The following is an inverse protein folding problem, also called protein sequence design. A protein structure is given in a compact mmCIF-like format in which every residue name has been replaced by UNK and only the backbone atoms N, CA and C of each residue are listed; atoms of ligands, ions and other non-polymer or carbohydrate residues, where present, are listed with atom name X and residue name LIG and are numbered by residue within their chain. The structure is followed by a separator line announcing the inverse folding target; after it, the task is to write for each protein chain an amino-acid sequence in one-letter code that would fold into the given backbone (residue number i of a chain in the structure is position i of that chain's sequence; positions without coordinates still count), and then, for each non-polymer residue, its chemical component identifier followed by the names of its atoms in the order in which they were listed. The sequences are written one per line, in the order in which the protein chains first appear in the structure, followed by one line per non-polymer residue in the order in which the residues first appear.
data_IF_507432012848
#
_entry.id   IF_507432012848
#
_cell.length_a   1.000
_cell.length_b   1.000
_cell.length_c   1.000
_cell.angle_alpha   90.00
_cell.angle_beta   90.00
_cell.angle_gamma   90.00
#
_symmetry.space_group_name_H-M   'P 1'
#
loop_
_entity.id
_entity.type
_entity.pdbx_description
1 polymer ?
#
# COMPACT_ATOMS: atom_id res chain seq x y z
N UNK A 1 -7.67 -15.72 -36.79
CA UNK A 1 -8.00 -14.32 -36.79
C UNK A 1 -7.09 -13.99 -38.80
N UNK A 2 -8.07 -12.78 -39.14
CA UNK A 2 -7.12 -12.29 -40.20
C UNK A 2 -6.84 -11.19 -40.14
N UNK A 3 -5.45 -10.13 -40.76
CA UNK A 3 -5.10 -9.11 -40.72
C UNK A 3 -5.41 -8.51 -42.48
N UNK A 4 -5.78 -7.33 -42.17
CA UNK A 4 -5.90 -6.47 -43.48
C UNK A 4 -4.74 -5.96 -43.65
N UNK A 5 -3.57 -6.52 -45.25
CA UNK A 5 -2.42 -5.98 -45.24
C UNK A 5 -2.28 -4.63 -45.56
N UNK A 6 -3.59 -4.20 -46.41
CA UNK A 6 -3.73 -2.45 -46.69
C UNK A 6 -3.96 -1.08 -45.70
N UNK A 7 -5.15 -1.64 -44.32
CA UNK A 7 -5.00 -1.08 -43.44
C UNK A 7 -4.75 -1.45 -41.94
N UNK A 8 -4.21 -2.95 -41.52
CA UNK A 8 -3.77 -3.21 -40.22
C UNK A 8 -4.88 -3.58 -39.73
N UNK A 9 -6.32 -3.72 -39.76
CA UNK A 9 -7.45 -4.12 -38.93
C UNK A 9 -7.74 -5.95 -39.05
N UNK A 10 -7.51 -5.81 -37.73
CA UNK A 10 -8.14 -7.70 -37.35
C UNK A 10 -9.41 -7.45 -37.61
N UNK A 11 -9.52 -8.92 -37.97
CA UNK A 11 -10.84 -8.90 -38.89
C UNK A 11 -11.67 -10.38 -38.42
N UNK A 12 -12.42 -11.53 -38.77
CA UNK A 12 -13.28 -12.48 -38.35
C UNK A 12 -12.50 -13.77 -39.92
N UNK A 13 -11.66 -14.56 -39.44
CA UNK A 13 -11.41 -15.91 -40.45
C UNK A 13 -12.66 -16.09 -41.29
N UNK A 14 -13.90 -16.04 -41.28
CA UNK A 14 -14.53 -16.24 -41.91
C UNK A 14 -14.75 -15.07 -43.46
N UNK A 15 -14.20 -13.86 -43.06
CA UNK A 15 -14.53 -12.68 -43.81
C UNK A 15 -13.06 -13.10 -45.45
N UNK A 16 -13.82 -12.57 -46.32
CA UNK A 16 -12.81 -12.57 -47.81
C UNK A 16 -12.31 -10.96 -47.79
N UNK A 17 -13.18 -10.33 -47.33
CA UNK A 17 -12.71 -8.62 -47.40
C UNK A 17 -13.04 -7.72 -46.48
N UNK A 18 -11.56 -7.47 -46.52
CA UNK A 18 -12.26 -6.42 -45.05
C UNK A 18 -12.99 -5.01 -45.15
N UNK A 19 -13.66 -4.96 -43.90
CA UNK A 19 -14.93 -4.13 -43.93
C UNK A 19 -14.74 -2.58 -43.98
N UNK A 20 -13.06 -2.25 -43.58
CA UNK A 20 -12.79 -1.03 -43.44
C UNK A 20 -12.26 -0.44 -45.22
N UNK A 21 -11.88 -1.34 -45.47
CA UNK A 21 -10.74 -0.77 -46.71
C UNK A 21 -11.45 -1.47 -47.87
N UNK A 22 -11.89 -2.76 -48.25
CA UNK A 22 -13.01 -3.16 -49.06
C UNK A 22 -11.21 -4.42 -49.79
N UNK A 23 -10.37 -4.19 -49.20
CA UNK A 23 -9.49 -4.84 -49.50
C UNK A 23 -9.29 -6.47 -49.41
N UNK A 24 -8.90 -7.57 -50.55
CA UNK A 24 -9.03 -9.09 -50.10
C UNK A 24 -8.28 -9.40 -48.81
N UNK A 25 -8.78 -10.16 -48.03
CA UNK A 25 -8.27 -10.05 -46.94
C UNK A 25 -7.04 -11.64 -47.11
N UNK A 26 -6.13 -12.15 -46.67
CA UNK A 26 -5.12 -13.23 -47.46
C UNK A 26 -5.52 -14.44 -46.20
N UNK A 27 -5.06 -15.23 -46.15
CA UNK A 27 -5.04 -16.72 -45.28
C UNK A 27 -4.28 -16.17 -43.85
N UNK A 28 -5.27 -16.79 -42.81
CA UNK A 28 -5.35 -16.64 -41.59
C UNK A 28 -4.53 -16.50 -40.82
N UNK A 29 -3.88 -15.99 -40.21
CA UNK A 29 -2.20 -15.41 -39.48
C UNK A 29 -2.24 -17.01 -38.96
N UNK A 30 -1.02 -17.60 -38.53
CA UNK A 30 -0.05 -18.60 -37.45
C UNK A 30 -0.80 -18.70 -35.96
N UNK A 31 -1.04 -19.70 -35.56
CA UNK A 31 -2.04 -19.57 -33.96
C UNK A 31 -0.67 -18.84 -33.46
N UNK A 32 0.42 -19.28 -33.75
CA UNK A 32 1.66 -18.34 -32.73
C UNK A 32 1.45 -16.29 -33.09
N UNK A 33 0.77 -16.06 -33.98
CA UNK A 33 0.75 -14.90 -33.68
C UNK A 33 -0.45 -13.91 -33.55
N UNK A 34 -1.37 -15.24 -33.58
CA UNK A 34 -2.84 -15.09 -32.81
C UNK A 34 -2.73 -14.99 -31.77
N UNK A 35 -1.93 -15.72 -30.81
CA UNK A 35 -1.61 -15.91 -29.76
C UNK A 35 -0.58 -14.60 -28.78
N UNK A 36 -0.05 -14.24 -29.71
CA UNK A 36 1.22 -12.83 -29.35
C UNK A 36 0.04 -11.53 -29.41
N UNK A 37 -0.65 -11.45 -30.81
CA UNK A 37 -1.93 -10.14 -30.65
C UNK A 37 -2.58 -10.21 -29.72
N UNK A 38 -3.34 -11.04 -29.49
CA UNK A 38 -4.53 -11.26 -28.24
C UNK A 38 -3.64 -11.04 -26.65
N UNK A 39 -2.35 -11.97 -26.52
CA UNK A 39 -1.60 -11.51 -25.32
C UNK A 39 -1.20 -10.21 -24.92
N UNK A 40 -0.85 -9.59 -26.25
CA UNK A 40 -0.61 -7.92 -26.41
C UNK A 40 -1.80 -7.05 -25.97
N UNK A 41 -3.07 -7.45 -26.57
CA UNK A 41 -4.25 -6.56 -26.56
C UNK A 41 -4.72 -7.12 -25.06
N UNK A 42 -4.89 -8.49 -24.37
CA UNK A 42 -5.12 -8.59 -22.99
C UNK A 42 -4.27 -7.48 -22.64
N UNK A 43 -2.88 -7.35 -21.94
CA UNK A 43 -1.97 -6.50 -21.77
C UNK A 43 -2.40 -5.01 -21.72
N UNK A 44 -2.34 -4.87 -23.08
CA UNK A 44 -3.29 -3.85 -22.96
C UNK A 44 -4.46 -3.16 -22.67
N UNK A 45 -5.22 -3.90 -22.42
CA UNK A 45 -6.68 -3.94 -21.95
C UNK A 45 -6.56 -3.77 -20.50
N UNK A 46 -5.76 -4.86 -19.45
CA UNK A 46 -5.43 -4.41 -18.23
C UNK A 46 -4.86 -3.22 -18.09
N UNK A 47 -3.93 -3.18 -18.56
CA UNK A 47 -3.08 -1.76 -18.79
C UNK A 47 -3.78 -0.55 -18.87
N UNK A 48 -5.03 -0.08 -19.21
CA UNK A 48 -6.08 0.72 -19.48
C UNK A 48 -7.22 0.63 -18.18
N UNK A 49 -7.48 -0.78 -18.32
CA UNK A 49 -8.55 -0.88 -16.85
C UNK A 49 -7.93 -0.63 -15.31
N UNK A 50 -6.55 -0.58 -15.07
CA UNK A 50 -5.79 -0.59 -13.83
C UNK A 50 -5.73 0.86 -14.38
N UNK A 51 -5.39 1.88 -15.39
CA UNK A 51 -5.39 3.26 -15.11
C UNK A 51 -6.27 3.74 -14.83
N UNK A 52 -7.59 2.98 -15.17
CA UNK A 52 -9.23 3.47 -14.60
C UNK A 52 -9.61 3.02 -13.43
N UNK A 53 -8.93 2.88 -12.71
CA UNK A 53 -9.14 2.19 -11.45
C UNK A 53 -8.75 3.58 -10.22
N UNK A 54 -9.67 4.40 -9.96
CA UNK A 54 -9.10 5.79 -9.09
C UNK A 54 -8.06 4.87 -7.92
N UNK A 55 -8.74 3.71 -7.10
CA UNK A 55 -7.86 2.93 -6.14
C UNK A 55 -6.83 2.09 -6.82
N UNK A 56 -6.47 2.11 -7.47
CA UNK A 56 -5.00 1.90 -8.02
C UNK A 56 -3.86 2.34 -7.66
N UNK A 57 -2.85 1.59 -6.85
CA UNK A 57 -1.91 2.09 -6.25
C UNK A 57 -0.71 2.82 -7.08
N UNK A 58 -0.67 4.15 -6.39
CA UNK A 58 0.15 5.05 -7.57
C UNK A 58 1.76 4.92 -6.70
N UNK A 59 2.84 4.83 -7.74
CA UNK A 59 4.05 5.20 -7.00
C UNK A 59 4.47 6.15 -5.86
N UNK A 60 3.91 6.70 -5.64
CA UNK A 60 3.61 7.70 -4.61
C UNK A 60 3.13 7.04 -2.72
N UNK A 61 2.56 6.16 -2.87
CA UNK A 61 1.17 4.78 -2.31
C UNK A 61 2.79 3.77 -1.93
N UNK A 62 3.20 3.05 -2.73
CA UNK A 62 4.35 2.84 -2.78
C UNK A 62 5.33 3.10 -1.35
N UNK A 63 5.90 4.50 -2.23
CA UNK A 63 7.48 4.48 -1.38
C UNK A 63 6.76 5.23 0.20
N UNK A 64 5.41 5.60 0.15
CA UNK A 64 5.11 6.39 1.16
C UNK A 64 4.82 4.84 2.40
N UNK A 65 4.28 4.07 2.23
CA UNK A 65 3.94 2.56 2.28
C UNK A 65 5.41 2.07 2.87
N UNK A 66 6.43 2.03 1.74
CA UNK A 66 7.71 1.24 2.28
C UNK A 66 8.06 2.29 3.63
N UNK A 67 8.14 3.41 3.69
CA UNK A 67 8.65 4.39 4.93
C UNK A 67 7.84 3.93 6.04
N UNK A 68 6.68 4.10 5.86
CA UNK A 68 5.93 3.78 7.38
C UNK A 68 5.63 2.28 7.41
N UNK A 69 6.65 1.25 6.57
CA UNK A 69 6.53 -0.26 6.91
C UNK A 69 8.32 -0.11 7.36
N UNK A 70 9.22 0.24 6.91
CA UNK A 70 10.46 0.85 7.79
C UNK A 70 10.26 1.10 9.52
N UNK A 71 9.78 1.98 9.14
CA UNK A 71 8.80 2.82 10.26
C UNK A 71 8.49 1.65 11.47
N UNK A 72 7.63 1.03 11.18
CA UNK A 72 7.02 -0.36 11.82
C UNK A 72 8.02 -1.03 12.09
N UNK A 73 8.77 -1.44 11.26
CA UNK A 73 10.08 -2.75 11.64
C UNK A 73 10.81 -1.98 12.83
N UNK A 74 11.43 -0.86 12.39
CA UNK A 74 12.61 0.01 13.30
C UNK A 74 11.82 -0.07 14.86
N UNK A 75 10.29 0.15 14.99
CA UNK A 75 9.55 0.47 16.15
C UNK A 75 9.54 -1.22 16.98
N UNK A 76 9.38 -2.07 16.00
CA UNK A 76 9.16 -3.36 16.60
C UNK A 76 10.52 -3.79 17.01
N UNK A 77 11.93 -3.03 16.59
CA UNK A 77 13.09 -4.05 17.14
C UNK A 77 13.46 -3.00 17.92
N UNK A 78 13.30 -1.72 17.79
CA UNK A 78 13.12 -1.01 19.44
C UNK A 78 12.74 -1.48 20.37
N UNK A 79 11.44 -1.54 20.01
CA UNK A 79 10.26 -2.46 21.35
C UNK A 79 10.92 -4.05 22.19
N UNK A 80 11.68 -4.42 20.80
CA UNK A 80 11.91 -6.08 21.60
C UNK A 80 13.48 -5.75 22.61
N UNK A 81 14.30 -4.47 21.65
CA UNK A 81 15.15 -4.90 22.87
C UNK A 81 15.51 -4.09 23.45
N UNK A 82 14.80 -2.65 24.01
CA UNK A 82 14.64 -2.20 24.71
C UNK A 82 13.29 -1.58 25.50
N UNK A 83 12.20 -2.76 25.39
CA UNK A 83 11.07 -2.50 25.95
C UNK A 83 11.08 -2.57 27.53
N UNK A 84 11.83 -2.71 28.40
CA UNK A 84 11.82 -2.70 30.00
C UNK A 84 12.00 -0.94 29.90
N UNK A 85 12.63 -0.60 28.99
CA UNK A 85 12.87 1.00 29.29
C UNK A 85 11.30 1.34 28.77
N UNK A 86 10.49 1.36 27.75
CA UNK A 86 9.37 1.70 27.03
C UNK A 86 8.17 0.81 27.98
N UNK A 87 8.31 1.20 29.25
CA UNK A 87 7.09 0.43 30.71
C UNK A 87 5.57 1.17 30.44
N UNK A 88 6.42 2.09 30.09
CA UNK A 88 4.32 2.67 28.97
C UNK A 88 3.96 1.94 28.29
N UNK A 89 3.10 1.36 28.36
CA UNK A 89 2.18 0.78 27.44
C UNK A 89 1.78 1.40 26.40
N UNK A 90 1.57 2.37 26.40
CA UNK A 90 0.89 3.70 25.87
C UNK A 90 1.85 4.12 24.71
N UNK A 91 3.04 4.30 24.85
CA UNK A 91 4.05 4.30 23.72
C UNK A 91 4.38 3.23 22.79
N UNK A 92 4.31 1.96 23.37
CA UNK A 92 4.83 0.88 22.77
C UNK A 92 3.45 0.59 21.70
N UNK A 93 1.92 1.09 22.36
CA UNK A 93 0.71 0.43 21.48
C UNK A 93 0.63 1.67 20.15
N UNK A 94 0.97 3.03 20.45
CA UNK A 94 0.73 3.80 19.60
C UNK A 94 1.87 3.89 18.72
N UNK A 95 3.03 3.46 19.14
CA UNK A 95 4.12 3.21 17.65
C UNK A 95 4.06 2.08 16.94
N UNK A 96 3.23 1.18 17.28
CA UNK A 96 3.00 0.14 16.51
C UNK A 96 1.43 0.67 15.63
N UNK A 97 0.87 1.07 16.33
CA UNK A 97 -0.90 1.18 15.51
C UNK A 97 -0.54 2.11 14.33
N UNK A 98 -0.04 3.41 14.58
CA UNK A 98 0.49 4.51 13.46
C UNK A 98 0.57 4.02 12.43
N UNK A 99 1.98 3.50 12.33
CA UNK A 99 2.56 3.54 11.25
C UNK A 99 2.01 1.57 10.71
N UNK A 100 1.18 0.79 11.25
CA UNK A 100 0.78 -0.32 10.84
C UNK A 100 -0.74 0.35 9.81
N UNK A 101 -1.58 1.17 10.04
CA UNK A 101 -2.44 1.82 9.95
C UNK A 101 -1.92 2.64 8.47
N UNK A 102 -0.49 3.54 8.66
CA UNK A 102 -0.19 4.06 7.63
C UNK A 102 -0.14 3.07 6.27
N UNK A 103 0.79 1.82 6.81
CA UNK A 103 0.97 0.73 5.70
C UNK A 103 -0.33 -0.16 4.92
N UNK A 104 -1.24 -0.07 5.88
CA UNK A 104 -2.40 -0.60 5.58
C UNK A 104 -3.19 0.22 4.32
N UNK A 105 -3.50 1.47 4.87
CA UNK A 105 -3.94 2.46 3.67
C UNK A 105 -3.27 2.98 2.43
N UNK A 106 -1.80 2.79 2.58
CA UNK A 106 -0.90 2.90 1.30
C UNK A 106 -0.77 1.39 0.99
N UNK A 107 -1.05 0.17 0.72
CA UNK A 107 -0.98 -0.76 0.33
C UNK A 107 -2.46 -1.39 -0.37
N UNK A 108 -3.38 -1.05 0.72
CA UNK A 108 -4.89 -1.93 0.27
C UNK A 108 -5.57 -0.44 0.36
N UNK A 109 -5.74 0.39 -0.63
CA UNK A 109 -6.70 1.48 -0.44
C UNK A 109 -7.85 1.02 -0.77
N UNK A 110 -8.39 -0.17 -1.37
CA UNK A 110 -9.62 -0.51 -1.25
C UNK A 110 -10.25 -0.83 -0.04
N UNK A 111 -9.19 -1.10 0.94
CA UNK A 111 -9.78 -1.10 2.51
C UNK A 111 -10.30 0.25 3.15
N UNK A 112 -9.50 0.91 3.02
CA UNK A 112 -9.84 2.25 3.29
C UNK A 112 -11.08 2.63 2.64
N UNK A 113 -11.25 2.67 1.36
CA UNK A 113 -12.49 2.95 0.85
C UNK A 113 -13.50 2.31 0.97
N UNK A 114 -13.73 0.81 1.43
CA UNK A 114 -14.98 -0.38 1.77
C UNK A 114 -14.97 0.47 3.22
N UNK A 115 -14.20 0.36 4.33
CA UNK A 115 -15.00 1.29 4.91
C UNK A 115 -15.07 2.32 5.15
N UNK A 116 -15.21 3.58 4.17
CA UNK A 116 -15.58 4.73 4.32
C UNK A 116 -16.92 4.59 3.50
N UNK A 117 -17.30 3.90 2.74
CA UNK A 117 -18.69 3.26 2.01
C UNK A 117 -18.86 3.10 3.51
N UNK A 118 -19.19 1.77 4.33
CA UNK A 118 -19.83 1.25 5.45
C UNK A 118 -19.95 2.25 6.13
N UNK A 119 -19.12 3.70 6.29
CA UNK A 119 -18.95 4.87 7.16
C UNK A 119 -20.35 5.42 6.82
N UNK A 120 -20.09 5.35 5.24
CA UNK A 120 -21.26 6.60 4.67
C UNK A 120 -23.19 5.69 4.72
N UNK A 121 -22.90 4.18 4.78
CA UNK A 121 -23.99 3.28 4.99
C UNK A 121 -24.84 3.52 5.79
N UNK A 122 -23.92 4.01 7.13
CA UNK A 122 -24.95 4.25 8.11
C UNK A 122 -25.55 5.80 8.11
N UNK A 123 -25.60 6.85 7.41
CA UNK A 123 -25.95 7.96 6.95
C UNK A 123 -26.57 8.41 5.66
N UNK A 124 -26.49 7.58 4.61
CA UNK A 124 -27.08 7.94 3.50
C UNK A 124 -27.12 6.35 2.83
N UNK A 125 -28.32 6.76 2.20
CA UNK A 125 -28.36 5.60 1.27
C UNK A 125 -27.91 5.20 -0.73
N UNK A 126 -27.74 4.09 -1.03
CA UNK A 126 -26.58 3.90 -1.92
C UNK A 126 -24.96 4.42 -1.97
N UNK A 127 -24.56 4.03 -0.40
CA UNK A 127 -23.22 4.15 -0.38
C UNK A 127 -22.30 3.50 -1.26
N UNK A 128 -22.83 2.27 -1.55
CA UNK A 128 -22.29 0.56 -2.34
C UNK A 128 -21.92 1.29 -4.03
N UNK A 129 -22.69 2.63 -4.47
CA UNK A 129 -22.46 2.68 -5.96
C UNK A 129 -22.02 4.02 -5.89
N UNK A 130 -20.88 4.73 -4.64
CA UNK A 130 -20.38 5.65 -4.64
C UNK A 130 -18.81 5.03 -5.06
N UNK A 131 -18.29 6.55 -5.68
CA UNK A 131 -17.02 6.32 -6.40
C UNK A 131 -15.95 7.42 -6.01
N UNK A 132 -14.51 7.34 -5.49
CA UNK A 132 -14.13 8.35 -4.70
C UNK A 132 -14.05 9.72 -5.54
N UNK A 133 -14.09 10.29 -4.72
CA UNK A 133 -13.89 11.91 -5.27
C UNK A 133 -12.58 12.02 -5.50
N UNK A 134 -12.36 13.10 -6.23
CA UNK A 134 -10.38 13.47 -6.29
C UNK A 134 -10.37 14.35 -5.31
N UNK A 135 -11.23 15.16 -4.42
CA UNK A 135 -10.62 15.19 -3.12
C UNK A 135 -10.22 14.32 -1.93
N UNK A 136 -11.02 13.09 -1.96
CA UNK A 136 -10.82 12.19 -1.36
C UNK A 136 -9.36 10.92 -1.40
N UNK A 137 -9.30 11.33 -2.74
CA UNK A 137 -7.57 11.06 -3.54
C UNK A 137 -6.72 11.85 -3.14
N UNK A 138 -7.10 13.42 -2.92
CA UNK A 138 -5.78 13.75 -2.37
C UNK A 138 -5.68 13.99 -1.04
N UNK A 139 -6.90 13.50 -0.21
CA UNK A 139 -7.03 13.55 1.26
C UNK A 139 -6.06 12.34 1.68
N UNK A 140 -6.34 11.38 1.13
CA UNK A 140 -5.55 10.09 1.16
C UNK A 140 -4.37 10.12 1.34
N UNK A 141 -3.70 10.69 0.17
CA UNK A 141 -1.94 11.36 0.29
C UNK A 141 -1.60 12.28 1.37
N UNK A 142 -2.24 12.87 1.78
CA UNK A 142 -2.01 13.94 2.85
C UNK A 142 -2.35 13.05 4.09
N UNK A 143 -2.80 11.77 4.21
CA UNK A 143 -3.37 10.82 5.32
C UNK A 143 -1.69 10.81 5.62
N UNK A 144 -1.37 9.70 4.37
CA UNK A 144 -0.21 9.05 4.03
C UNK A 144 0.99 9.96 4.92
N UNK A 145 0.88 11.21 4.47
CA UNK A 145 1.95 12.39 4.84
C UNK A 145 2.13 12.34 6.41
N UNK A 146 0.90 12.74 6.94
CA UNK A 146 0.34 12.82 8.37
C UNK A 146 1.06 11.41 9.31
N UNK A 147 0.53 9.96 8.57
CA UNK A 147 1.33 8.90 9.30
C UNK A 147 2.13 8.67 9.76
N UNK A 148 2.94 8.78 8.48
CA UNK A 148 4.41 8.73 8.81
C UNK A 148 5.30 9.39 9.35
N UNK A 149 4.77 10.77 9.36
CA UNK A 149 5.36 11.93 10.02
C UNK A 149 4.67 11.42 11.49
N UNK A 150 3.56 11.64 12.02
CA UNK A 150 3.19 10.92 13.47
C UNK A 150 4.29 9.80 13.69
N UNK A 151 4.19 8.49 12.76
CA UNK A 151 5.62 7.26 13.51
C UNK A 151 6.61 7.81 13.03
N UNK A 152 7.18 8.49 12.24
CA UNK A 152 8.89 9.41 12.52
C UNK A 152 8.51 10.09 13.55
N UNK A 153 8.00 10.84 14.39
CA UNK A 153 8.34 11.38 15.47
C UNK A 153 8.05 10.36 17.09
N UNK A 154 7.24 9.39 16.64
CA UNK A 154 7.34 8.36 17.93
C UNK A 154 8.36 7.81 17.87
N UNK A 155 9.01 7.39 16.42
CA UNK A 155 10.59 6.20 16.79
C UNK A 155 11.10 7.30 16.72
N UNK A 156 11.49 8.63 16.35
CA UNK A 156 12.46 9.91 17.06
C UNK A 156 12.48 9.77 18.68
N UNK A 157 11.22 10.00 19.37
CA UNK A 157 10.84 10.18 20.54
C UNK A 157 11.64 8.72 21.32
N UNK A 158 11.43 7.86 20.87
CA UNK A 158 11.72 6.22 21.28
C UNK A 158 13.68 5.88 21.11
N UNK A 159 13.71 6.61 20.16
CA UNK A 159 15.64 6.56 19.92
C UNK A 159 16.67 8.03 21.09
N UNK A 160 15.60 8.60 21.03
CA UNK A 160 15.49 9.80 22.66
C UNK A 160 15.79 9.28 23.90
N UNK A 161 14.63 8.61 23.93
CA UNK A 161 14.78 7.99 25.40
C UNK A 161 15.58 6.98 25.29
N UNK A 162 16.15 6.08 24.29
CA UNK A 162 17.32 5.02 24.75
C UNK A 162 18.97 6.04 24.56
N UNK A 163 19.34 6.93 23.90
CA UNK A 163 20.13 7.92 24.22
C UNK A 163 20.27 8.43 25.29
N UNK A 164 18.94 9.26 25.86
CA UNK A 164 19.14 9.88 27.00
C UNK A 164 18.07 9.47 28.15
N UNK A 165 18.67 8.33 29.21
CA UNK A 165 17.70 7.69 29.84
C UNK A 165 17.28 7.99 30.83
N UNK A 166 16.19 8.29 31.35
CA UNK A 166 16.07 9.19 32.71
C UNK A 166 16.85 8.55 33.55
N UNK A 167 16.94 9.92 34.82
CA UNK A 167 18.11 9.35 35.90
C UNK A 167 17.31 7.96 37.17
N UNK A 168 15.89 7.90 36.83
CA UNK A 168 15.24 7.12 37.77
C UNK A 168 15.81 5.54 37.25
N UNK A 169 15.82 5.43 36.12
CA UNK A 169 16.02 3.75 35.46
C UNK A 169 17.34 3.49 35.91
N UNK A 170 18.14 4.49 36.14
CA UNK A 170 19.71 3.78 36.41
C UNK A 170 19.63 3.06 37.81
N UNK A 171 19.39 4.03 39.11
CA UNK A 171 18.98 3.07 40.30
C UNK A 171 17.95 2.26 40.74
N UNK A 172 17.21 2.04 39.91
CA UNK A 172 16.53 0.17 40.16
C UNK A 172 17.36 -0.45 39.67
N UNK A 173 18.57 -0.46 38.47
CA UNK A 173 19.43 -1.53 37.96
C UNK A 173 20.29 -2.12 38.97
N UNK A 174 20.74 -0.50 39.48
CA UNK A 174 21.71 -0.70 40.63
C UNK A 174 21.41 -1.04 41.89
N UNK A 175 20.12 -1.00 42.44
CA UNK A 175 19.62 -1.46 43.28
C UNK A 175 19.05 -2.80 43.60
N UNK A 176 18.94 -3.17 41.98
CA UNK A 176 18.55 -4.78 41.74
C UNK A 176 20.31 -5.38 41.92
N UNK A 177 21.31 -4.74 41.33
CA UNK A 177 22.04 -5.70 41.55
C UNK A 177 22.64 -5.35 42.94
N UNK A 178 22.67 -4.84 43.66
CA UNK A 178 22.95 -4.85 45.16
C UNK A 178 22.04 -5.85 45.86
N UNK A 179 20.92 -5.86 45.63
CA UNK A 179 19.74 -6.98 45.97
C UNK A 179 20.87 -8.21 45.84
N UNK A 180 20.51 -8.34 44.68
CA UNK A 180 20.84 -9.99 44.09
C UNK A 180 22.50 -10.17 44.76
N UNK A 181 23.45 -9.59 45.29
CA UNK A 181 24.64 -9.34 45.77
C UNK A 181 24.42 -9.84 47.35
N UNK A 182 23.21 -8.88 48.03
CA UNK A 182 23.42 -9.24 49.21
C UNK A 182 22.40 -10.60 49.49
N UNK A 183 21.63 -11.67 48.66
CA UNK A 183 21.37 -12.68 48.71
C UNK A 183 22.28 -13.78 48.31
N UNK A 184 23.81 -13.62 47.90
CA UNK A 184 24.51 -14.63 47.73
C UNK A 184 25.71 -14.56 49.32
N UNK A 185 25.75 -13.79 49.68
CA UNK A 185 26.20 -13.65 51.29
C UNK A 185 25.75 -14.65 51.87
#
# INVERSE_FOLDING_TARGET
MKICPKCGVTQSDKRTSCVDCGTRLEDPVSKEIEAKLQAEGEQKLEKLYNKRDPLHRNPFDIVMGCIMAAELVAVIVMSVLYGELYRDVEYLFCGWLFPLIGVIEAFFPKIGWELEKLRMSFSANGADDLTPSDFYLIMRKVGHMVWALLGGLILYAMIELVANPPAYSITDTENIERLIASMVQ
#
